data_IF_240847280721
#
_entry.id   IF_240847280721
#
_cell.length_a   1.000
_cell.length_b   1.000
_cell.length_c   1.000
_cell.angle_alpha   90.00
_cell.angle_beta   90.00
_cell.angle_gamma   90.00
#
_symmetry.space_group_name_H-M   'P 1'
#
loop_
_entity.id
_entity.type
_entity.pdbx_description
1 polymer ?
#
# COMPACT_ATOMS: atom_id res chain seq x y z
N UNK A 1 6.21 -13.30 9.78
CA UNK A 1 6.21 -13.42 11.16
C UNK A 1 5.77 -12.92 12.02
N UNK A 2 4.65 -12.49 12.14
CA UNK A 2 3.34 -11.11 12.65
C UNK A 2 4.31 -10.86 14.02
N UNK A 3 4.50 -11.58 14.96
CA UNK A 3 5.71 -11.58 16.22
C UNK A 3 6.47 -10.71 16.29
N UNK A 4 7.59 -10.79 14.83
CA UNK A 4 8.82 -10.47 14.74
C UNK A 4 9.11 -9.00 13.88
N UNK A 5 7.52 -8.71 13.48
CA UNK A 5 7.24 -7.74 13.02
C UNK A 5 7.18 -6.67 13.96
N UNK A 6 6.22 -7.17 15.23
CA UNK A 6 5.98 -6.16 16.35
C UNK A 6 7.60 -5.74 16.89
N UNK A 7 7.84 -6.75 17.19
CA UNK A 7 9.28 -6.32 18.22
C UNK A 7 9.95 -5.49 16.98
N UNK A 8 10.57 -5.67 15.63
CA UNK A 8 10.90 -4.90 15.15
C UNK A 8 10.44 -3.50 14.97
N UNK A 9 8.87 -3.13 14.98
CA UNK A 9 8.63 -1.85 15.46
C UNK A 9 9.10 -1.19 16.65
N UNK A 10 8.56 -1.64 17.43
CA UNK A 10 9.39 -1.26 19.46
C UNK A 10 11.09 -0.70 19.02
N UNK A 11 11.51 -1.94 18.11
CA UNK A 11 13.27 -1.51 18.23
C UNK A 11 13.43 -0.18 17.46
N UNK A 12 12.13 -0.12 16.65
CA UNK A 12 12.85 0.91 15.67
C UNK A 12 12.13 2.25 15.95
N UNK A 13 11.17 2.29 16.74
CA UNK A 13 10.62 2.86 17.72
C UNK A 13 11.64 3.70 18.93
N UNK A 14 12.23 3.15 19.53
CA UNK A 14 13.26 3.23 20.53
C UNK A 14 14.82 3.88 19.83
N UNK A 15 14.87 3.79 18.42
CA UNK A 15 16.24 3.92 18.04
C UNK A 15 16.19 5.77 18.01
N UNK A 16 17.18 5.90 18.78
CA UNK A 16 17.71 7.43 19.23
C UNK A 16 18.11 8.17 17.61
N UNK A 17 18.49 7.55 16.77
CA UNK A 17 18.98 7.75 15.26
C UNK A 17 18.27 8.32 14.08
N UNK A 18 18.49 8.92 12.81
CA UNK A 18 17.68 8.83 11.86
C UNK A 18 18.10 8.03 10.71
N UNK A 19 16.67 7.59 10.82
CA UNK A 19 16.54 6.34 10.03
C UNK A 19 15.79 7.07 8.40
N UNK A 20 16.18 5.93 7.45
CA UNK A 20 15.76 6.42 6.27
C UNK A 20 15.12 4.65 5.89
N UNK A 21 13.79 4.87 5.88
CA UNK A 21 13.31 3.05 5.53
C UNK A 21 11.99 2.97 4.17
N UNK A 22 12.93 2.44 3.68
CA UNK A 22 12.10 1.76 2.32
C UNK A 22 11.31 0.48 2.38
N UNK A 23 10.44 0.37 2.53
CA UNK A 23 8.80 -0.69 3.03
C UNK A 23 8.06 -0.77 1.95
N UNK A 24 7.69 -2.10 1.31
CA UNK A 24 6.15 -1.96 0.85
C UNK A 24 5.38 -2.35 1.59
N UNK A 25 5.59 -2.87 2.94
CA UNK A 25 4.23 -2.90 3.78
C UNK A 25 3.52 -1.48 4.57
N UNK A 26 2.50 -1.00 4.05
CA UNK A 26 1.86 0.01 4.18
C UNK A 26 1.60 0.62 5.42
N UNK A 27 0.98 -0.66 6.67
CA UNK A 27 0.63 -1.18 8.21
C UNK A 27 2.49 -0.51 9.23
N UNK A 28 3.42 -1.18 8.52
CA UNK A 28 4.82 -0.82 8.63
C UNK A 28 5.13 0.27 8.90
N UNK A 29 5.03 1.00 7.57
CA UNK A 29 5.23 2.47 7.79
C UNK A 29 4.27 3.51 8.43
N UNK A 30 3.32 2.69 8.24
CA UNK A 30 2.55 4.04 9.18
C UNK A 30 2.89 4.02 10.85
N UNK A 31 3.04 2.70 11.02
CA UNK A 31 3.19 2.61 12.76
C UNK A 31 5.29 3.04 12.68
N UNK A 32 5.61 2.74 11.90
CA UNK A 32 7.24 3.23 12.52
C UNK A 32 7.48 4.78 11.74
N UNK A 33 7.55 5.53 10.84
CA UNK A 33 7.69 6.48 9.96
C UNK A 33 7.02 7.79 10.26
N UNK A 34 8.02 8.78 10.70
CA UNK A 34 7.50 10.12 10.83
C UNK A 34 6.60 10.92 10.02
N UNK A 35 7.28 10.70 9.01
CA UNK A 35 7.66 11.72 8.11
C UNK A 35 7.97 10.29 6.40
N UNK A 36 6.69 10.91 5.69
CA UNK A 36 7.21 9.83 4.31
C UNK A 36 7.40 10.69 3.18
N UNK A 37 8.60 10.17 2.16
CA UNK A 37 9.10 11.12 1.10
C UNK A 37 9.01 10.50 -0.07
N UNK A 38 7.87 11.10 -1.04
CA UNK A 38 7.30 10.34 -1.93
C UNK A 38 7.83 10.81 -3.73
N UNK A 39 8.03 10.30 -4.20
CA UNK A 39 8.08 10.89 -5.97
C UNK A 39 6.59 10.88 -6.64
N UNK A 40 6.74 12.84 -6.67
CA UNK A 40 5.49 12.41 -7.11
C UNK A 40 5.73 12.63 -9.08
N UNK A 41 4.68 12.48 -9.71
CA UNK A 41 4.67 12.22 -11.18
C UNK A 41 5.37 13.14 -12.16
N UNK A 42 5.99 14.41 -11.45
CA UNK A 42 6.73 15.28 -12.24
C UNK A 42 7.73 15.32 -11.77
N UNK A 43 8.55 14.16 -11.23
CA UNK A 43 9.53 13.86 -10.64
C UNK A 43 10.32 14.54 -9.37
N UNK A 44 9.37 15.26 -8.79
CA UNK A 44 10.27 16.39 -7.41
C UNK A 44 9.93 14.99 -6.10
N UNK A 45 10.28 15.26 -5.46
CA UNK A 45 10.03 14.27 -4.03
C UNK A 45 9.35 15.48 -3.22
N UNK A 46 8.39 14.96 -2.49
CA UNK A 46 7.60 15.94 -1.88
C UNK A 46 7.59 15.07 -0.46
N UNK A 47 7.91 15.85 0.84
CA UNK A 47 7.67 15.39 2.21
C UNK A 47 6.36 15.42 2.60
N UNK A 48 5.70 14.27 3.33
CA UNK A 48 4.41 14.33 3.99
C UNK A 48 4.64 13.71 5.46
N UNK A 49 4.52 15.04 6.76
CA UNK A 49 4.27 14.42 7.74
C UNK A 49 3.55 13.08 8.20
N UNK A 50 3.93 12.48 8.72
CA UNK A 50 3.05 11.04 8.97
C UNK A 50 3.44 9.60 8.07
N UNK A 51 2.55 8.45 8.16
CA UNK A 51 2.93 7.66 7.61
C UNK A 51 1.81 7.29 5.73
N UNK A 52 2.18 6.63 5.35
CA UNK A 52 1.69 6.00 3.93
C UNK A 52 0.03 6.64 3.55
N UNK A 53 -1.18 6.31 4.86
CA UNK A 53 -2.50 6.78 5.01
C UNK A 53 -2.70 8.41 5.03
N UNK A 54 -1.39 9.19 6.12
CA UNK A 54 -1.40 10.42 5.63
C UNK A 54 -0.90 11.03 4.87
N UNK A 55 -0.32 10.26 3.39
CA UNK A 55 0.10 10.90 2.35
C UNK A 55 -1.24 10.57 1.63
N UNK A 56 -2.16 9.42 1.58
CA UNK A 56 -3.12 9.21 0.94
C UNK A 56 -4.19 10.22 0.88
N UNK A 57 -4.45 11.00 2.75
CA UNK A 57 -5.10 12.11 2.82
C UNK A 57 -4.77 13.12 2.20
N UNK A 58 -3.65 13.68 2.11
CA UNK A 58 -2.88 14.63 1.70
C UNK A 58 -3.00 14.52 0.06
N UNK A 59 -3.08 13.51 -0.21
CA UNK A 59 -2.93 13.40 -1.65
C UNK A 59 -4.28 13.62 -2.59
N UNK A 60 -5.13 13.04 -1.97
CA UNK A 60 -6.88 13.34 -2.24
C UNK A 60 -6.70 14.78 -3.18
N UNK A 61 -8.05 15.31 -3.68
CA UNK A 61 -7.77 16.59 -4.54
C UNK A 61 -8.09 17.15 -3.27
N UNK A 62 -7.83 17.90 -1.89
CA UNK A 62 -7.77 18.77 -1.36
C UNK A 62 -7.02 20.11 -2.28
N UNK A 63 -7.57 20.50 -3.10
CA UNK A 63 -7.19 21.96 -3.74
C UNK A 63 -7.44 23.09 -2.47
N UNK A 64 -6.48 23.55 -0.95
CA UNK A 64 -6.47 23.95 -0.99
C UNK A 64 -5.27 23.49 0.82
N UNK A 65 -4.09 24.15 0.20
CA UNK A 65 -3.19 24.56 1.63
C UNK A 65 -2.06 25.73 1.11
N UNK A 66 -2.49 26.48 0.78
CA UNK A 66 -1.56 27.85 0.69
C UNK A 66 -2.41 28.20 1.88
N UNK A 67 -1.08 28.19 2.61
CA UNK A 67 -0.52 29.37 3.97
C UNK A 67 -1.27 30.37 3.69
N UNK A 68 -2.61 31.17 4.34
CA UNK A 68 -2.59 32.79 4.40
C UNK A 68 -3.04 33.15 5.64
N UNK A 69 -2.30 34.04 6.72
CA UNK A 69 -3.01 34.37 7.76
C UNK A 69 -3.86 35.32 7.26
N UNK A 70 -5.24 35.44 8.49
CA UNK A 70 -5.41 36.79 8.93
C UNK A 70 -6.80 37.30 7.94
N UNK A 71 -7.76 37.18 9.02
CA UNK A 71 -8.94 38.87 9.40
C UNK A 71 -10.29 38.81 8.56
N UNK A 72 -11.41 38.47 9.23
CA UNK A 72 -12.41 39.41 9.49
C UNK A 72 -14.04 38.84 8.41
N UNK A 73 -15.04 38.56 9.06
CA UNK A 73 -16.09 39.38 9.41
C UNK A 73 -17.54 39.01 8.09
N UNK A 74 -18.58 38.47 8.94
CA UNK A 74 -19.72 38.74 8.35
C UNK A 74 -20.34 37.46 7.34
N UNK A 75 -20.90 37.31 8.39
CA UNK A 75 -22.95 36.25 7.98
C UNK A 75 -23.31 36.17 7.07
N UNK A 76 -23.92 35.02 6.38
CA UNK A 76 -25.30 34.85 6.12
C UNK A 76 -25.25 33.26 5.98
N UNK A 77 -26.83 32.74 6.87
CA UNK A 77 -27.19 31.83 6.85
C UNK A 77 -28.57 31.75 5.43
N UNK A 78 -29.42 30.76 5.19
CA UNK A 78 -29.53 29.64 5.37
C UNK A 78 -29.82 29.02 3.65
N UNK A 79 -29.41 27.98 2.82
CA UNK A 79 -30.42 27.56 1.87
C UNK A 79 -29.51 25.61 1.40
N UNK A 80 -31.26 25.58 1.77
CA UNK A 80 -31.56 24.11 1.17
C UNK A 80 -30.79 22.36 1.36
N UNK A 81 -31.51 21.79 2.14
CA UNK A 81 -31.54 20.58 2.12
C UNK A 81 -31.83 19.94 0.97
N UNK A 82 -30.59 19.22 0.08
CA UNK A 82 -30.18 18.02 -0.64
C UNK A 82 -30.44 16.79 0.42
N UNK A 83 -31.58 15.84 0.13
CA UNK A 83 -31.03 14.94 0.52
C UNK A 83 -30.62 13.76 -0.26
N UNK A 84 -29.25 14.07 0.05
CA UNK A 84 -28.56 12.83 -0.18
C UNK A 84 -28.95 11.55 0.24
N UNK A 85 -29.32 10.90 -0.46
CA UNK A 85 -29.25 9.48 -0.85
C UNK A 85 -27.85 8.74 -0.19
N UNK A 86 -28.12 8.48 1.18
CA UNK A 86 -27.17 7.49 1.63
C UNK A 86 -27.69 6.35 1.17
N UNK A 87 -26.76 6.18 -0.45
CA UNK A 87 -27.27 4.39 0.01
C UNK A 87 -26.24 3.68 0.87
N UNK A 88 -26.42 3.21 2.25
CA UNK A 88 -26.32 2.05 3.18
C UNK A 88 -25.70 1.59 2.31
N UNK A 89 -24.15 1.28 2.76
CA UNK A 89 -23.66 0.79 2.20
C UNK A 89 -24.21 -0.73 3.40
N UNK A 90 -24.88 -1.54 2.90
CA UNK A 90 -25.80 -2.79 3.33
C UNK A 90 -24.42 -3.74 3.73
N UNK A 91 -23.66 -4.12 4.40
CA UNK A 91 -23.03 -5.05 5.26
C UNK A 91 -22.62 -5.80 4.15
N UNK A 92 -22.04 -6.43 3.40
CA UNK A 92 -22.24 -7.34 1.96
C UNK A 92 -21.25 -8.18 2.74
N UNK A 93 -22.03 -9.12 3.23
CA UNK A 93 -21.38 -10.55 3.93
C UNK A 93 -21.13 -11.67 2.77
N UNK A 94 -19.95 -12.26 2.85
CA UNK A 94 -19.95 -12.79 2.00
C UNK A 94 -20.25 -13.90 1.16
N UNK A 95 -20.49 -13.80 0.25
CA UNK A 95 -20.99 -15.17 -0.64
C UNK A 95 -20.27 -16.44 0.03
N UNK A 96 -21.44 -17.58 -0.54
CA UNK A 96 -20.80 -18.76 -0.66
C UNK A 96 -19.60 -18.57 -1.76
N UNK A 97 -19.41 -18.33 -2.67
CA UNK A 97 -18.16 -17.88 -3.67
C UNK A 97 -16.96 -17.16 -3.24
N UNK A 98 -17.49 -15.92 -2.36
CA UNK A 98 -16.15 -15.32 -2.04
C UNK A 98 -15.48 -16.10 -0.74
N UNK A 99 -16.42 -16.59 0.31
CA UNK A 99 -15.69 -17.79 0.87
C UNK A 99 -14.66 -18.78 0.37
N UNK A 100 -15.25 -19.32 -0.37
CA UNK A 100 -14.93 -20.21 -0.94
C UNK A 100 -13.29 -19.99 -1.93
N UNK A 101 -13.21 -18.57 -1.93
CA UNK A 101 -12.28 -17.92 -2.54
C UNK A 101 -11.25 -17.25 -1.74
N UNK A 102 -11.71 -16.96 -0.74
CA UNK A 102 -10.73 -17.14 0.74
C UNK A 102 -10.19 -17.86 1.18
N UNK A 103 -11.05 -18.83 1.06
CA UNK A 103 -9.92 -19.98 1.40
C UNK A 103 -8.73 -20.78 0.50
N UNK A 104 -9.42 -20.46 -0.61
CA UNK A 104 -8.28 -20.93 -1.76
C UNK A 104 -7.24 -19.73 -1.88
N UNK A 105 -7.10 -18.91 -1.64
CA UNK A 105 -6.32 -17.66 -1.68
C UNK A 105 -4.70 -17.78 -1.17
N UNK A 106 -4.63 -18.52 0.33
CA UNK A 106 -3.65 -18.67 0.48
C UNK A 106 -2.67 -19.90 -0.16
N UNK A 107 -3.00 -20.59 -0.93
CA UNK A 107 -2.74 -21.94 -1.30
C UNK A 107 -1.76 -20.86 -2.63
N UNK A 108 -2.72 -20.34 -3.51
CA UNK A 108 -2.56 -19.47 -4.62
C UNK A 108 -1.13 -18.56 -4.16
N UNK A 109 -0.87 -17.91 -3.13
CA UNK A 109 -0.23 -16.89 -2.30
C UNK A 109 0.69 -18.17 -2.43
N UNK A 110 1.11 -18.89 -1.70
CA UNK A 110 2.02 -19.39 -1.59
C UNK A 110 2.69 -19.94 -2.76
N UNK A 111 1.98 -20.66 -3.90
CA UNK A 111 2.23 -21.07 -5.05
C UNK A 111 2.98 -19.96 -5.95
N UNK A 112 2.59 -18.62 -5.85
CA UNK A 112 3.28 -17.68 -6.44
C UNK A 112 4.48 -17.23 -5.96
N UNK A 113 4.59 -17.08 -4.73
CA UNK A 113 6.06 -17.09 -3.19
C UNK A 113 6.99 -17.90 -4.03
N UNK A 114 6.88 -19.33 -4.10
CA UNK A 114 7.85 -20.40 -4.68
C UNK A 114 8.15 -19.91 -5.86
N UNK A 115 7.03 -19.86 -6.95
CA UNK A 115 7.82 -18.85 -8.24
C UNK A 115 8.40 -17.65 -7.80
N UNK A 116 8.02 -16.76 -7.03
CA UNK A 116 9.28 -15.32 -6.81
C UNK A 116 10.25 -15.68 -6.77
N UNK A 117 10.40 -16.77 -5.85
CA UNK A 117 11.88 -17.26 -4.91
C UNK A 117 12.51 -17.85 -6.32
N UNK A 118 11.80 -18.89 -7.23
CA UNK A 118 12.52 -19.28 -8.29
C UNK A 118 13.43 -18.34 -9.10
N UNK A 119 12.68 -17.70 -9.44
CA UNK A 119 12.72 -16.44 -10.24
C UNK A 119 14.24 -15.13 -10.03
N UNK A 120 13.89 -15.36 -8.39
CA UNK A 120 15.03 -14.15 -7.88
C UNK A 120 16.15 -15.01 -7.90
N UNK A 121 16.20 -16.45 -7.35
CA UNK A 121 17.13 -17.48 -7.56
C UNK A 121 18.17 -17.42 -8.75
N UNK A 122 17.05 -17.26 -9.43
CA UNK A 122 17.73 -17.16 -11.16
C UNK A 122 18.95 -16.32 -11.71
N UNK A 123 17.81 -15.02 -11.12
CA UNK A 123 18.31 -13.27 -11.28
C UNK A 123 19.58 -13.29 -10.70
N UNK A 124 19.41 -13.92 -9.42
CA UNK A 124 21.23 -13.68 -8.43
C UNK A 124 22.24 -14.47 -9.21
N UNK A 125 21.63 -15.28 -9.88
CA UNK A 125 22.81 -15.73 -10.35
C UNK A 125 23.86 -15.12 -11.25
N UNK A 126 25.26 -14.72 -11.27
CA UNK A 126 26.05 -14.02 -11.75
C UNK A 126 26.25 -14.63 -13.10
N UNK A 127 25.59 -15.43 -13.81
CA UNK A 127 25.59 -16.19 -15.30
C UNK A 127 25.02 -15.32 -15.80
N UNK A 128 23.53 -15.23 -14.62
CA UNK A 128 22.28 -14.16 -15.56
C UNK A 128 22.47 -13.12 -16.17
N UNK A 129 23.18 -12.35 -15.64
CA UNK A 129 23.29 -10.83 -16.46
C UNK A 129 24.27 -10.84 -18.03
N UNK A 130 24.97 -12.56 -18.16
CA UNK A 130 25.68 -12.64 -19.00
C UNK A 130 25.06 -13.43 -20.56
N UNK A 131 23.48 -13.56 -20.24
CA UNK A 131 22.82 -14.09 -20.74
C UNK A 131 22.38 -12.86 -21.92
N UNK A 132 21.67 -13.47 -23.05
CA UNK A 132 21.18 -11.94 -24.16
C UNK A 132 20.23 -11.25 -23.43
N UNK A 133 20.16 -9.92 -23.46
CA UNK A 133 19.52 -8.60 -23.17
C UNK A 133 17.79 -9.14 -23.26
N UNK A 134 17.54 -9.98 -24.49
CA UNK A 134 15.85 -10.46 -24.29
C UNK A 134 15.60 -11.48 -23.29
N UNK A 135 16.45 -12.31 -23.16
CA UNK A 135 16.25 -13.14 -21.83
C UNK A 135 16.30 -12.62 -20.61
N UNK A 136 17.36 -10.95 -20.09
CA UNK A 136 17.31 -10.54 -18.97
C UNK A 136 15.63 -9.91 -18.79
N UNK A 137 15.34 -9.10 -20.35
CA UNK A 137 14.26 -8.58 -19.97
C UNK A 137 12.82 -8.93 -19.88
N UNK A 138 12.99 -10.07 -20.69
CA UNK A 138 12.08 -10.76 -20.71
C UNK A 138 11.86 -11.80 -18.84
N UNK A 139 12.74 -11.68 -18.31
CA UNK A 139 12.71 -12.66 -17.01
C UNK A 139 12.37 -11.42 -15.90
N UNK A 140 13.06 -10.39 -16.13
CA UNK A 140 12.65 -9.32 -15.55
C UNK A 140 11.37 -8.66 -15.39
N UNK A 141 10.48 -8.55 -16.65
CA UNK A 141 9.13 -8.26 -16.97
C UNK A 141 8.19 -9.46 -16.01
N UNK A 142 8.65 -10.87 -16.36
CA UNK A 142 8.10 -11.87 -15.51
C UNK A 142 8.32 -11.80 -14.04
N UNK A 143 8.70 -11.31 -13.64
CA UNK A 143 9.52 -11.17 -11.86
C UNK A 143 8.85 -10.25 -11.62
N UNK A 144 8.61 -8.71 -12.29
CA UNK A 144 7.32 -7.76 -11.80
C UNK A 144 6.18 -7.90 -11.87
N UNK A 145 5.46 -8.73 -12.81
CA UNK A 145 4.25 -9.06 -13.42
C UNK A 145 4.06 -10.12 -12.19
N UNK A 146 4.73 -11.17 -11.49
CA UNK A 146 4.73 -12.16 -10.94
C UNK A 146 4.23 -11.35 -9.28
N UNK A 147 5.24 -9.98 -9.08
CA UNK A 147 4.93 -9.32 -8.28
C UNK A 147 3.86 -8.40 -7.53
N UNK A 148 3.38 -7.68 -8.94
CA UNK A 148 2.11 -7.00 -9.27
C UNK A 148 0.56 -8.10 -9.27
N UNK A 149 0.83 -9.29 -9.61
CA UNK A 149 -0.24 -10.29 -9.05
C UNK A 149 -0.01 -11.06 -7.66
N UNK A 150 0.59 -11.41 -6.80
CA UNK A 150 1.46 -11.13 -5.19
C UNK A 150 -0.10 -10.25 -4.74
N UNK A 151 0.69 -9.21 -4.99
CA UNK A 151 0.28 -7.90 -4.11
C UNK A 151 -1.47 -7.65 -4.42
N UNK A 152 -1.44 -7.65 -5.70
CA UNK A 152 -3.81 -7.84 -5.49
C UNK A 152 -3.86 -9.24 -5.30
N UNK A 153 -3.69 -10.51 -5.19
CA UNK A 153 -4.41 -11.87 -3.92
C UNK A 153 -3.87 -11.77 -2.52
N UNK A 154 -3.11 -10.40 -2.16
CA UNK A 154 -2.66 -10.10 -0.91
C UNK A 154 -4.03 -9.20 -0.45
N UNK A 155 -3.96 -8.42 -1.58
CA UNK A 155 -5.26 -7.38 -1.08
C UNK A 155 -6.40 -7.73 -1.62
N UNK A 156 -6.91 -8.36 -2.20
CA UNK A 156 -8.04 -9.29 -2.40
C UNK A 156 -8.32 -10.02 -1.03
N UNK A 157 -7.54 -10.88 -0.72
CA UNK A 157 -7.50 -11.76 0.56
C UNK A 157 -7.74 -11.08 2.33
N UNK A 158 -7.24 -9.87 2.24
CA UNK A 158 -7.20 -8.95 3.21
C UNK A 158 -8.43 -8.23 2.80
N UNK A 159 -9.36 -7.81 1.69
CA UNK A 159 -10.58 -7.17 1.94
C UNK A 159 -11.77 -8.48 2.13
N UNK A 160 -11.44 -10.05 1.68
CA UNK A 160 -12.63 -10.97 2.18
C UNK A 160 -12.18 -11.22 3.03
N UNK A 161 -11.06 -11.01 3.67
CA UNK A 161 -11.08 -11.38 5.71
C UNK A 161 -11.59 -10.54 6.31
N UNK A 162 -12.21 -9.02 5.53
CA UNK A 162 -12.44 -7.98 6.43
C UNK A 162 -13.83 -8.18 6.64
N UNK A 163 -14.68 -8.83 5.50
CA UNK A 163 -16.05 -9.29 5.92
C UNK A 163 -16.58 -10.40 6.48
N UNK A 164 -15.26 -11.40 6.43
CA UNK A 164 -15.80 -12.60 7.54
C UNK A 164 -15.84 -12.18 8.83
N UNK A 165 -15.47 -11.46 9.59
CA UNK A 165 -15.41 -10.62 10.69
C UNK A 165 -16.91 -10.30 10.78
#
# INVERSE_FOLDING_TARGET
DVDTLELLEELLAEYEGTLLLVSHDRSFLDNVVTSTLVFEDDGKVSEYVGGYEDWIRQRKPNKTATLSDKASGKKAKPGKQVKSRINSSEKKKLGFNEKRELESLPDKIEALEDQQQELEQRINQSNFYQKDKETISTTMASMKQLQEDLQKLYERWEYLAEFET
#
